data_IF_719461715785
#
_entry.id   IF_719461715785
#
_cell.length_a   1.000
_cell.length_b   1.000
_cell.length_c   1.000
_cell.angle_alpha   90.00
_cell.angle_beta   90.00
_cell.angle_gamma   90.00
#
_symmetry.space_group_name_H-M   'P 1'
#
loop_
_entity.id
_entity.type
_entity.pdbx_description
1 polymer ?
#
# COMPACT_ATOMS: atom_id res chain seq x y z
N UNK A 1 -2.22 -1.81 14.61
CA UNK A 1 -1.61 -1.50 13.71
C UNK A 1 -2.45 -1.39 12.55
N UNK A 2 -2.63 -1.88 11.71
CA UNK A 2 -3.49 -2.41 10.50
C UNK A 2 -4.92 -1.65 10.65
N UNK A 3 -5.97 -1.75 11.60
CA UNK A 3 -6.86 -1.43 11.89
C UNK A 3 -7.03 0.74 11.82
N UNK A 4 -6.34 0.37 12.63
CA UNK A 4 -5.89 2.23 13.02
C UNK A 4 -4.88 2.98 11.87
N UNK A 5 -4.47 2.67 11.14
CA UNK A 5 -3.55 2.68 9.82
C UNK A 5 -4.98 2.76 8.38
N UNK A 6 -6.00 2.06 8.58
CA UNK A 6 -6.79 1.67 7.64
C UNK A 6 -7.86 3.56 7.98
N UNK A 7 -8.36 3.13 9.57
CA UNK A 7 -8.81 4.15 10.00
C UNK A 7 -8.59 5.94 9.66
N UNK A 8 -7.41 6.13 10.03
CA UNK A 8 -6.56 7.59 9.44
C UNK A 8 -6.65 7.22 7.93
N UNK A 9 -6.46 6.37 7.10
CA UNK A 9 -6.85 6.28 5.64
C UNK A 9 -7.80 6.69 5.62
N UNK A 10 -9.08 6.19 5.76
CA UNK A 10 -10.87 6.68 6.02
C UNK A 10 -10.95 8.00 6.32
N UNK A 11 -10.08 8.60 7.63
CA UNK A 11 -10.40 9.93 8.14
C UNK A 11 -10.09 11.04 6.81
N UNK A 12 -8.97 10.70 6.07
CA UNK A 12 -8.54 11.52 4.89
C UNK A 12 -9.08 11.51 3.62
N UNK A 13 -10.48 10.80 3.80
CA UNK A 13 -11.54 10.12 2.47
C UNK A 13 -10.82 9.60 1.77
N UNK A 14 -10.20 8.33 2.21
CA UNK A 14 -10.32 7.06 1.25
C UNK A 14 -11.72 6.22 1.72
N UNK A 15 -11.87 5.07 1.01
CA UNK A 15 -12.33 4.12 1.29
C UNK A 15 -12.27 2.66 1.78
N UNK A 16 -12.75 2.10 2.30
CA UNK A 16 -12.80 0.74 2.90
C UNK A 16 -13.62 0.19 2.10
N UNK A 17 -12.95 -1.50 1.92
CA UNK A 17 -13.28 -2.45 0.95
C UNK A 17 -13.58 -3.77 2.07
N UNK A 18 -12.76 -3.86 2.67
CA UNK A 18 -12.75 -4.88 3.78
C UNK A 18 -11.95 -5.04 4.98
N UNK A 19 -12.47 -5.45 5.86
CA UNK A 19 -11.64 -5.33 6.88
C UNK A 19 -11.55 -6.93 8.08
N UNK A 20 -10.20 -7.36 8.38
CA UNK A 20 -10.02 -8.88 8.78
C UNK A 20 -10.15 -9.85 7.50
N UNK A 21 -11.26 -9.97 7.12
CA UNK A 21 -11.54 -11.56 6.06
C UNK A 21 -11.71 -10.65 4.70
N UNK A 22 -10.80 -11.37 3.70
CA UNK A 22 -11.03 -10.43 2.11
C UNK A 22 -10.95 -11.45 1.29
N UNK A 23 -12.55 -11.38 0.28
CA UNK A 23 -12.20 -12.60 -0.65
C UNK A 23 -11.73 -12.30 -1.75
N UNK A 24 -11.08 -12.77 -2.47
CA UNK A 24 -10.44 -12.44 -3.72
C UNK A 24 -10.94 -13.29 -4.96
N UNK A 25 -10.60 -12.71 -5.79
CA UNK A 25 -11.07 -13.39 -6.83
C UNK A 25 -10.25 -13.13 -8.23
N UNK A 26 -9.28 -14.03 -9.35
CA UNK A 26 -8.60 -13.42 -10.68
C UNK A 26 -9.54 -13.75 -11.95
N UNK A 27 -9.30 -12.21 -12.21
CA UNK A 27 -10.32 -12.08 -13.48
C UNK A 27 -9.94 -13.22 -14.88
N UNK A 28 -10.57 -12.94 -15.47
CA UNK A 28 -9.71 -13.40 -16.80
C UNK A 28 -8.36 -12.79 -17.56
N UNK A 29 -8.23 -11.28 -17.10
CA UNK A 29 -7.49 -10.45 -17.66
C UNK A 29 -6.12 -10.54 -16.37
N UNK A 30 -6.16 -11.73 -15.71
CA UNK A 30 -4.77 -11.49 -14.99
C UNK A 30 -4.75 -11.06 -13.13
N UNK A 31 -6.13 -10.40 -13.16
CA UNK A 31 -6.33 -9.28 -11.98
C UNK A 31 -6.91 -9.73 -11.12
N UNK A 32 -6.63 -9.40 -9.54
CA UNK A 32 -7.53 -9.97 -8.68
C UNK A 32 -8.13 -8.74 -8.94
N UNK A 33 -9.46 -9.27 -7.58
CA UNK A 33 -10.91 -8.82 -7.29
C UNK A 33 -10.96 -8.81 -5.97
N UNK A 34 -11.06 -7.61 -4.85
CA UNK A 34 -11.06 -7.98 -3.70
C UNK A 34 -12.36 -7.23 -3.21
N UNK A 35 -13.19 -8.25 -2.46
CA UNK A 35 -14.44 -7.60 -1.99
C UNK A 35 -14.67 -7.98 0.00
N UNK A 36 -15.19 -7.62 0.26
CA UNK A 36 -15.75 -7.92 2.21
C UNK A 36 -16.62 -9.42 2.26
N UNK A 37 -16.41 -9.97 2.59
CA UNK A 37 -17.51 -11.19 2.98
C UNK A 37 -19.10 -10.39 3.52
N UNK A 38 -19.98 -11.00 3.27
CA UNK A 38 -21.45 -10.11 3.23
C UNK A 38 -21.41 -9.65 4.75
N UNK A 39 -21.12 -10.89 6.13
CA UNK A 39 -21.20 -10.84 7.39
C UNK A 39 -20.11 -9.46 8.10
N UNK A 40 -19.34 -9.04 7.32
CA UNK A 40 -18.69 -8.54 7.99
C UNK A 40 -18.62 -7.10 6.86
N UNK A 41 -19.11 -7.11 6.31
CA UNK A 41 -18.98 -5.62 4.93
C UNK A 41 -19.45 -4.56 6.05
N UNK A 42 -18.49 -3.23 5.54
CA UNK A 42 -18.89 -2.17 6.10
C UNK A 42 -18.99 -1.85 7.65
N UNK A 43 -18.03 -3.07 8.42
CA UNK A 43 -17.84 -3.38 9.72
C UNK A 43 -16.34 -3.26 9.66
N UNK A 44 -15.38 -2.71 10.78
CA UNK A 44 -14.36 -2.72 11.47
C UNK A 44 -14.13 -2.64 12.89
N UNK A 45 -13.19 -3.91 13.18
CA UNK A 45 -13.03 -3.98 14.63
C UNK A 45 -11.99 -2.97 15.10
N UNK A 46 -12.04 -2.04 15.97
CA UNK A 46 -11.17 -1.07 16.57
C UNK A 46 -10.50 -1.69 18.34
N UNK A 47 -9.32 -2.30 18.44
CA UNK A 47 -9.24 -2.65 19.43
C UNK A 47 -9.39 -1.39 20.51
N UNK A 48 -10.00 -1.93 21.66
CA UNK A 48 -10.45 -0.97 23.08
C UNK A 48 -11.55 0.22 22.59
N UNK A 49 -12.15 -0.39 21.32
CA UNK A 49 -13.39 0.82 21.10
C UNK A 49 -14.75 -0.31 20.69
N UNK A 50 -14.51 -1.51 20.36
CA UNK A 50 -14.94 -2.65 19.71
C UNK A 50 -15.71 -2.32 18.15
N UNK A 51 -16.18 -3.27 17.64
CA UNK A 51 -16.69 -2.81 16.45
C UNK A 51 -17.90 -1.37 16.02
N UNK A 52 -17.08 -1.29 15.03
CA UNK A 52 -17.57 -0.12 14.20
C UNK A 52 -18.38 0.17 12.89
N UNK A 53 -19.63 0.38 12.51
CA UNK A 53 -19.80 0.87 11.35
C UNK A 53 -19.56 1.97 10.77
N UNK A 54 -18.54 1.69 9.90
CA UNK A 54 -17.92 2.69 9.02
C UNK A 54 -18.69 3.55 7.83
N UNK A 55 -19.62 3.84 7.63
CA UNK A 55 -20.39 4.37 6.70
C UNK A 55 -21.36 5.23 7.48
N UNK A 56 -21.59 4.71 8.51
CA UNK A 56 -22.89 5.52 9.74
C UNK A 56 -21.99 6.51 9.87
N UNK A 57 -20.42 6.56 10.64
CA UNK A 57 -19.48 7.67 11.19
C UNK A 57 -18.89 8.41 10.17
N UNK A 58 -18.33 7.70 8.67
CA UNK A 58 -18.00 8.92 7.93
C UNK A 58 -18.30 8.82 6.42
N UNK A 59 -19.84 8.21 6.37
CA UNK A 59 -20.35 8.84 5.33
C UNK A 59 -20.17 7.59 3.90
N UNK A 60 -20.94 7.45 2.78
CA UNK A 60 -21.30 6.57 1.99
C UNK A 60 -19.88 6.49 0.85
N UNK A 61 -19.28 7.56 1.43
CA UNK A 61 -18.15 7.98 0.62
C UNK A 61 -16.72 7.01 0.74
N UNK A 62 -17.11 6.24 2.35
CA UNK A 62 -15.52 5.66 3.06
C UNK A 62 -15.71 4.60 3.06
N UNK A 63 -16.87 3.93 1.84
CA UNK A 63 -17.15 1.89 1.88
C UNK A 63 -16.76 2.16 -0.30
N UNK A 64 -16.80 1.05 -0.16
CA UNK A 64 -16.17 0.74 -1.70
C UNK A 64 -16.95 -0.92 -1.61
N UNK A 65 -17.81 -1.23 -2.50
CA UNK A 65 -18.42 -2.96 -2.58
C UNK A 65 -16.83 -3.98 -3.38
N UNK A 66 -15.92 -3.66 -3.93
CA UNK A 66 -15.04 -4.18 -4.60
C UNK A 66 -14.17 -3.27 -4.81
N UNK A 67 -12.84 -3.77 -4.80
CA UNK A 67 -11.58 -2.89 -5.52
C UNK A 67 -10.29 -3.87 -6.84
N UNK A 68 -9.77 -3.68 -7.55
CA UNK A 68 -8.73 -4.18 -8.59
C UNK A 68 -7.35 -4.04 -7.36
N UNK A 69 -6.97 -4.58 -6.51
CA UNK A 69 -5.65 -4.76 -5.98
C UNK A 69 -4.59 -4.38 -6.84
N UNK A 70 -4.06 -3.46 -6.43
CA UNK A 70 -2.77 -2.91 -7.37
C UNK A 70 -1.24 -3.09 -6.45
N UNK A 71 -1.64 -3.61 -4.92
CA UNK A 71 -0.39 -3.52 -4.55
C UNK A 71 -0.43 -4.08 -3.31
N UNK A 72 -0.02 -5.07 -2.68
CA UNK A 72 0.33 -5.62 -1.11
C UNK A 72 1.15 -4.73 -0.53
N UNK A 73 0.88 -4.02 0.62
CA UNK A 73 1.55 -3.63 2.15
C UNK A 73 1.40 -4.52 2.69
N UNK A 74 3.02 -5.26 3.35
CA UNK A 74 2.87 -6.26 4.49
C UNK A 74 3.41 -5.01 6.00
N UNK A 75 3.14 -5.02 6.88
CA UNK A 75 3.07 -4.36 7.63
C UNK A 75 3.83 -5.32 8.93
N UNK A 76 5.44 -5.17 9.14
CA UNK A 76 5.80 -6.47 9.88
C UNK A 76 6.21 -5.92 10.92
N UNK A 77 6.22 -6.56 11.86
CA UNK A 77 7.20 -6.11 13.54
C UNK A 77 9.05 -5.93 13.06
N UNK A 78 9.00 -4.73 14.07
CA UNK A 78 10.55 -4.53 13.69
C UNK A 78 11.26 -5.89 14.17
N UNK A 79 12.52 -6.33 13.24
CA UNK A 79 13.46 -7.73 13.53
C UNK A 79 14.60 -7.42 13.68
N UNK A 80 15.11 -6.27 13.59
CA UNK A 80 16.51 -5.35 14.03
C UNK A 80 17.47 -5.70 12.62
N UNK A 81 17.34 -7.24 11.77
CA UNK A 81 18.18 -7.15 10.56
C UNK A 81 16.75 -6.28 8.97
N UNK A 82 16.75 -5.47 9.67
CA UNK A 82 15.66 -4.61 8.42
C UNK A 82 17.41 -4.12 7.67
N UNK A 83 17.34 -4.56 6.64
CA UNK A 83 17.55 -4.15 5.33
C UNK A 83 17.40 -2.80 4.91
N UNK A 84 18.80 -1.62 5.47
CA UNK A 84 18.78 -0.86 4.77
C UNK A 84 19.29 -0.22 3.77
N UNK A 85 19.00 -1.33 2.68
CA UNK A 85 19.84 -1.38 1.62
C UNK A 85 18.86 -2.06 0.35
N UNK A 86 17.88 -0.87 -0.75
CA UNK A 86 17.39 -1.31 -1.16
C UNK A 86 15.70 -2.49 -1.73
N UNK A 87 14.88 -1.62 -2.25
CA UNK A 87 13.76 -1.70 -2.45
C UNK A 87 13.95 -3.31 -3.94
N UNK A 88 13.78 -4.49 -3.23
CA UNK A 88 13.95 -5.48 -4.15
C UNK A 88 12.50 -5.58 -4.74
N UNK A 89 11.91 -5.50 -6.08
CA UNK A 89 11.19 -5.61 -6.06
C UNK A 89 10.54 -6.98 -5.76
N UNK A 90 9.49 -7.24 -4.38
CA UNK A 90 9.20 -8.50 -3.95
C UNK A 90 7.73 -8.43 -4.56
N UNK A 91 6.93 -9.51 -4.66
CA UNK A 91 5.87 -10.04 -5.20
C UNK A 91 4.94 -10.83 -4.15
N UNK A 92 4.20 -11.03 -4.29
CA UNK A 92 3.26 -12.04 -3.63
C UNK A 92 2.58 -12.97 -4.67
N UNK A 93 2.04 -13.87 -4.42
CA UNK A 93 1.34 -15.27 -5.26
C UNK A 93 -0.05 -14.73 -5.15
N UNK A 94 -1.11 -14.40 -5.45
CA UNK A 94 -2.09 -14.68 -5.33
C UNK A 94 -3.25 -15.31 -6.53
N UNK A 95 -3.71 -16.83 -5.90
CA UNK A 95 -4.23 -17.24 -7.34
C UNK A 95 -3.39 -17.11 -8.67
N UNK A 96 -2.29 -17.39 -8.40
CA UNK A 96 -1.39 -17.48 -10.12
C UNK A 96 -1.25 -16.50 -10.56
N UNK A 97 -1.45 -15.17 -9.25
CA UNK A 97 -1.02 -13.44 -10.12
C UNK A 97 -0.06 -13.28 -9.48
N UNK A 98 1.48 -12.98 -9.83
CA UNK A 98 2.30 -11.27 -9.06
C UNK A 98 1.27 -10.55 -8.90
N UNK A 99 1.24 -10.15 -7.43
CA UNK A 99 0.98 -8.42 -7.06
C UNK A 99 2.16 -8.15 -6.25
N UNK A 100 2.47 -6.89 -6.89
CA UNK A 100 3.69 -6.13 -6.15
C UNK A 100 3.28 -5.69 -4.39
N UNK A 101 4.41 -6.31 -3.95
CA UNK A 101 4.44 -5.96 -2.21
C UNK A 101 5.67 -5.32 -1.93
N UNK A 102 5.57 -4.64 -0.97
CA UNK A 102 6.77 -3.98 0.10
C UNK A 102 6.41 -4.11 1.48
N UNK A 103 6.97 -4.08 1.62
CA UNK A 103 7.45 -4.75 3.62
C UNK A 103 8.03 -3.72 3.96
N UNK A 104 6.76 -2.70 4.93
CA UNK A 104 7.18 -1.98 5.89
C UNK A 104 7.14 -2.43 7.73
N UNK A 105 8.25 -1.99 8.08
CA UNK A 105 7.99 -2.21 9.57
C UNK A 105 7.65 -0.54 9.93
N UNK A 106 6.78 -2.04 11.19
CA UNK A 106 5.97 -0.84 12.13
C UNK A 106 6.85 -0.09 13.35
N UNK A 107 7.09 1.04 13.34
CA UNK A 107 7.89 1.42 14.61
C UNK A 107 6.91 2.73 15.31
N UNK A 108 6.64 2.57 16.21
CA UNK A 108 6.25 3.97 17.52
C UNK A 108 6.32 5.16 16.52
N UNK A 109 5.51 6.60 16.39
CA UNK A 109 5.60 7.61 16.21
C UNK A 109 5.94 7.80 14.61
N UNK A 110 5.73 6.67 13.85
CA UNK A 110 5.68 6.95 12.25
C UNK A 110 4.30 6.68 12.27
N UNK A 111 3.68 7.70 11.45
CA UNK A 111 2.59 7.88 10.70
C UNK A 111 2.47 6.68 9.40
N UNK A 112 2.05 5.49 9.60
CA UNK A 112 1.72 4.59 9.18
C UNK A 112 0.60 4.73 7.53
N UNK A 113 -0.47 5.70 7.56
CA UNK A 113 -1.43 6.61 6.86
C UNK A 113 -0.66 6.58 5.80
N UNK A 114 0.15 7.48 6.26
CA UNK A 114 1.11 8.47 4.93
C UNK A 114 2.16 7.78 4.16
N UNK A 115 2.88 6.79 4.90
CA UNK A 115 3.72 5.99 3.98
C UNK A 115 2.79 4.78 3.30
N UNK A 116 1.97 4.25 3.67
CA UNK A 116 1.13 3.37 2.67
C UNK A 116 0.43 4.33 1.46
N UNK A 117 -0.16 5.55 2.04
CA UNK A 117 -0.53 6.35 0.92
C UNK A 117 0.87 6.92 -0.33
N UNK A 118 1.77 7.39 0.33
CA UNK A 118 2.66 7.20 -0.83
C UNK A 118 3.28 6.16 -1.11
N UNK A 119 3.36 4.92 -0.75
CA UNK A 119 3.57 3.52 -1.46
C UNK A 119 2.55 3.13 -2.49
N UNK A 120 1.19 3.60 -2.17
CA UNK A 120 0.74 3.66 -3.19
C UNK A 120 0.40 4.32 -4.40
N UNK A 121 0.54 5.62 -3.71
CA UNK A 121 0.76 6.60 -5.35
C UNK A 121 1.94 6.38 -6.06
N UNK A 122 2.79 5.80 -5.44
CA UNK A 122 4.26 5.59 -6.05
C UNK A 122 3.69 4.75 -7.32
N UNK A 123 3.30 3.18 -6.72
CA UNK A 123 2.97 2.54 -7.32
C UNK A 123 2.25 2.41 -8.41
N UNK A 124 1.40 3.78 -8.48
CA UNK A 124 0.15 4.13 -9.24
C UNK A 124 1.32 5.14 -10.20
N UNK A 125 2.51 5.42 -10.14
CA UNK A 125 3.28 6.14 -11.15
C UNK A 125 4.05 5.32 -11.94
N UNK A 126 4.35 3.96 -11.16
CA UNK A 126 5.14 3.01 -12.03
C UNK A 126 4.36 2.30 -12.89
N UNK A 127 2.93 2.12 -12.94
CA UNK A 127 2.37 1.81 -13.59
C UNK A 127 1.74 2.61 -14.92
N UNK A 128 1.53 3.98 -14.52
CA UNK A 128 1.66 4.74 -15.50
C UNK A 128 2.86 4.86 -16.07
N UNK A 129 4.00 4.50 -16.47
CA UNK A 129 5.10 4.59 -16.45
C UNK A 129 6.48 5.49 -16.30
N UNK A 130 6.42 5.85 -15.25
CA UNK A 130 6.53 6.86 -14.10
C UNK A 130 7.34 6.28 -13.32
N UNK A 131 8.73 5.77 -13.48
CA UNK A 131 9.85 5.62 -12.19
C UNK A 131 10.71 6.63 -11.79
N UNK A 132 9.92 7.49 -10.58
CA UNK A 132 11.47 8.36 -9.58
C UNK A 132 12.36 7.59 -9.37
N UNK A 133 12.65 6.42 -9.33
CA UNK A 133 14.34 5.82 -8.80
C UNK A 133 14.78 5.91 -10.11
N UNK A 134 14.61 5.51 -11.14
CA UNK A 134 15.58 5.82 -12.13
C UNK A 134 15.64 7.23 -12.61
N UNK A 135 14.47 8.03 -12.72
CA UNK A 135 14.97 9.35 -13.00
C UNK A 135 15.95 10.13 -12.02
N UNK A 136 15.44 9.85 -10.56
CA UNK A 136 16.60 10.69 -9.81
C UNK A 136 18.23 9.73 -10.01
N UNK A 137 18.11 8.44 -10.76
CA UNK A 137 19.47 7.85 -10.29
C UNK A 137 20.03 8.00 -11.98
N UNK A 138 19.27 8.87 -12.81
CA UNK A 138 19.33 9.66 -14.55
C UNK A 138 20.00 10.72 -14.08
N UNK A 139 19.38 11.03 -13.32
CA UNK A 139 20.01 12.94 -12.81
C UNK A 139 21.41 12.37 -12.02
N UNK A 140 21.58 11.73 -10.79
CA UNK A 140 22.71 11.56 -9.96
C UNK A 140 24.14 11.53 -10.82
N UNK A 141 23.64 10.39 -12.01
CA UNK A 141 24.61 9.59 -13.03
C UNK A 141 25.37 10.94 -14.00
N UNK A 142 24.23 11.94 -14.62
CA UNK A 142 24.51 12.61 -15.31
C UNK A 142 24.90 14.43 -14.09
N UNK A 143 25.20 14.20 -13.55
CA UNK A 143 25.55 15.35 -12.50
C UNK A 143 27.50 14.39 -12.40
N UNK A 144 27.22 13.37 -12.00
CA UNK A 144 28.88 12.61 -11.39
C UNK A 144 29.22 12.86 -13.04
N UNK A 145 28.88 12.43 -13.79
CA UNK A 145 29.72 12.48 -15.29
C UNK A 145 30.32 13.93 -15.91
N UNK A 146 29.49 14.81 -15.42
CA UNK A 146 29.50 16.21 -15.84
C UNK A 146 30.85 16.83 -14.61
N UNK A 147 30.78 16.50 -13.37
CA UNK A 147 31.95 17.08 -12.56
C UNK A 147 33.07 16.02 -12.75
N UNK A 148 33.45 15.16 -13.78
CA UNK A 148 34.85 14.36 -14.53
C UNK A 148 35.22 15.42 -15.30
N UNK A 149 34.70 15.91 -16.18
CA UNK A 149 35.49 16.66 -17.50
C UNK A 149 35.69 18.10 -16.92
N UNK A 150 35.61 18.62 -16.06
CA UNK A 150 36.10 19.80 -15.32
C UNK A 150 37.53 19.84 -15.33
N UNK A 151 38.72 18.94 -14.95
CA UNK A 151 39.85 18.53 -14.53
C UNK A 151 40.63 18.29 -15.53
N UNK A 152 40.73 18.23 -16.61
CA UNK A 152 41.37 18.15 -17.55
C UNK A 152 41.93 19.37 -18.64
#
# INVERSE_FOLDING_TARGET
GKSETALSLIERGYSLVSDDVTEIRRTSRGRIICWANEVTRYHMEIRGLGIIHVPSLFGVSSIRRQTELDIVIDLKKPSGDEDRTGVHPETVDLMGVQVPCIRLPVRSGRDMANIVEVAALNQKLKELGHDAAKELDDKIINRLTRGRVSHG
#
